data_IF_235840288427
#
_entry.id   IF_235840288427
#
_cell.length_a   1.000
_cell.length_b   1.000
_cell.length_c   1.000
_cell.angle_alpha   90.00
_cell.angle_beta   90.00
_cell.angle_gamma   90.00
#
_symmetry.space_group_name_H-M   'P 1'
#
loop_
_entity.id
_entity.type
_entity.pdbx_description
1 polymer ?
#
# COMPACT_ATOMS: atom_id res chain seq x y z
N UNK A 1 8.81 -10.54 -11.49
CA UNK A 1 7.92 -10.58 -13.19
C UNK A 1 7.49 -9.31 -13.05
N UNK A 2 7.52 -8.54 -14.29
CA UNK A 2 6.23 -7.61 -14.30
C UNK A 2 5.21 -7.45 -15.21
N UNK A 3 4.43 -7.25 -14.81
CA UNK A 3 3.05 -7.56 -15.84
C UNK A 3 2.94 -6.72 -16.92
N UNK A 4 2.50 -6.95 -18.29
CA UNK A 4 2.33 -6.04 -19.31
C UNK A 4 1.39 -5.24 -19.82
N UNK A 5 1.25 -3.93 -18.42
CA UNK A 5 -0.30 -3.55 -18.21
C UNK A 5 -0.49 -2.58 -19.18
N UNK A 6 0.75 -1.60 -19.94
CA UNK A 6 -0.04 -1.22 -21.22
C UNK A 6 -0.81 -1.79 -22.17
N UNK A 7 -0.74 -3.19 -22.02
CA UNK A 7 -1.52 -3.92 -22.93
C UNK A 7 -2.82 -4.28 -22.43
N UNK A 8 -3.33 -3.80 -21.25
CA UNK A 8 -4.54 -4.15 -20.34
C UNK A 8 -5.79 -2.80 -20.76
N UNK A 9 -7.02 -3.65 -21.24
CA UNK A 9 -8.12 -2.58 -21.84
C UNK A 9 -8.50 -1.78 -20.16
N UNK A 10 -9.28 -0.55 -20.55
CA UNK A 10 -10.15 -0.10 -19.93
C UNK A 10 -11.85 -0.86 -20.09
N UNK A 11 -12.58 -1.20 -18.64
CA UNK A 11 -13.56 -2.11 -19.04
C UNK A 11 -13.38 -3.44 -19.01
N UNK A 12 -12.36 -3.81 -19.54
CA UNK A 12 -12.32 -5.06 -19.56
C UNK A 12 -11.68 -5.82 -18.59
N UNK A 13 -10.14 -5.29 -18.63
CA UNK A 13 -8.94 -5.73 -17.28
C UNK A 13 -9.26 -5.00 -16.20
N UNK A 14 -9.86 -4.07 -16.00
CA UNK A 14 -9.90 -2.84 -15.14
C UNK A 14 -10.72 -2.13 -15.07
N UNK A 15 -11.61 -1.80 -14.46
CA UNK A 15 -12.34 -0.71 -14.17
C UNK A 15 -11.61 0.82 -13.44
N UNK A 16 -11.05 0.42 -12.55
CA UNK A 16 -10.69 1.90 -11.81
C UNK A 16 -9.24 1.66 -11.76
N UNK A 17 -8.30 2.30 -11.88
CA UNK A 17 -6.73 2.23 -11.74
C UNK A 17 -6.29 3.32 -10.80
N UNK A 18 -7.03 4.51 -10.65
CA UNK A 18 -6.23 5.31 -9.88
C UNK A 18 -6.37 5.40 -8.46
N UNK A 19 -5.31 5.12 -7.49
CA UNK A 19 -4.31 4.57 -6.27
C UNK A 19 -4.09 6.42 -5.87
N UNK A 20 -4.92 6.44 -4.52
CA UNK A 20 -4.50 8.06 -3.92
C UNK A 20 -2.47 7.95 -3.80
N UNK A 21 -2.66 8.90 -4.04
CA UNK A 21 -0.80 8.92 -3.79
C UNK A 21 -0.98 10.37 -2.93
N UNK A 22 0.12 10.21 -1.74
CA UNK A 22 0.19 11.54 -0.50
C UNK A 22 0.97 12.49 -1.78
N UNK A 23 0.32 13.59 -1.16
CA UNK A 23 0.76 15.08 -2.09
C UNK A 23 2.07 15.39 -1.31
N UNK A 24 3.11 15.89 -1.97
CA UNK A 24 4.20 16.39 -1.12
C UNK A 24 4.32 17.38 -0.47
N UNK A 25 2.95 18.22 -0.49
CA UNK A 25 2.41 19.13 0.62
C UNK A 25 1.92 18.62 1.78
N UNK A 26 1.43 17.45 1.75
CA UNK A 26 0.93 16.79 2.67
C UNK A 26 1.84 15.83 3.66
N UNK A 27 3.11 15.35 2.91
CA UNK A 27 4.17 14.77 3.24
C UNK A 27 4.80 16.33 4.21
N UNK A 28 4.93 17.57 3.33
CA UNK A 28 5.43 18.54 4.26
C UNK A 28 4.40 19.06 5.27
N UNK A 29 3.38 19.14 5.28
CA UNK A 29 2.66 19.49 6.52
C UNK A 29 2.68 18.41 7.80
N UNK A 30 2.91 16.72 7.34
CA UNK A 30 2.70 15.91 8.22
C UNK A 30 3.96 15.72 9.26
N UNK A 31 5.87 16.06 8.75
CA UNK A 31 6.84 16.55 9.04
C UNK A 31 6.70 17.80 9.85
N UNK A 32 6.61 18.83 9.22
CA UNK A 32 6.21 20.12 10.24
C UNK A 32 5.69 19.95 11.41
N UNK A 33 4.27 19.20 11.35
CA UNK A 33 3.43 18.81 12.63
C UNK A 33 4.10 18.02 13.88
N UNK A 34 4.58 17.16 12.90
CA UNK A 34 5.95 16.55 14.23
C UNK A 34 6.94 16.98 14.47
N UNK A 35 7.79 17.51 14.13
CA UNK A 35 8.53 18.73 14.44
C UNK A 35 8.16 19.81 15.69
N UNK A 36 6.69 20.32 15.49
CA UNK A 36 6.07 21.46 16.08
C UNK A 36 5.43 20.36 17.30
N UNK A 37 4.78 19.41 17.28
CA UNK A 37 4.83 18.55 18.31
C UNK A 37 5.86 17.20 19.32
N UNK A 38 6.94 17.56 18.70
CA UNK A 38 7.91 16.84 19.24
C UNK A 38 8.07 15.19 18.91
N UNK A 39 7.58 14.61 17.44
CA UNK A 39 7.00 13.56 17.10
C UNK A 39 8.41 13.08 16.87
N UNK A 40 8.97 11.89 17.12
CA UNK A 40 9.67 10.81 16.05
C UNK A 40 9.05 10.51 15.17
N UNK A 41 9.59 10.54 14.02
CA UNK A 41 8.84 9.88 12.90
C UNK A 41 9.71 8.74 12.56
N UNK A 42 9.24 7.67 12.27
CA UNK A 42 9.45 6.12 11.59
C UNK A 42 8.81 6.56 10.13
N UNK A 43 10.04 5.38 9.45
CA UNK A 43 9.83 5.30 8.32
C UNK A 43 9.62 3.53 8.16
N UNK A 44 8.82 2.98 7.16
CA UNK A 44 8.80 1.37 7.04
C UNK A 44 8.05 1.15 5.43
N UNK A 45 8.61 0.27 5.14
CA UNK A 45 8.66 0.32 3.59
C UNK A 45 7.82 -1.77 3.21
N UNK A 46 7.01 -1.77 2.55
CA UNK A 46 6.45 -2.78 2.68
C UNK A 46 6.44 -3.24 1.44
N UNK A 47 7.21 -4.78 1.33
CA UNK A 47 8.05 -5.40 0.64
C UNK A 47 6.51 -6.37 -0.56
N UNK A 48 7.02 -6.08 -1.78
CA UNK A 48 6.13 -6.68 -2.69
C UNK A 48 4.20 -6.25 -2.23
N UNK A 49 4.35 -5.36 -2.00
CA UNK A 49 3.17 -4.51 -1.60
C UNK A 49 1.68 -4.70 -2.61
N UNK A 50 1.95 -4.75 -3.84
CA UNK A 50 0.89 -5.15 -4.72
C UNK A 50 0.56 -6.72 -4.80
N UNK A 51 1.34 -7.59 -4.21
CA UNK A 51 0.74 -9.03 -4.09
C UNK A 51 -0.06 -8.99 -2.87
N UNK A 52 -0.39 -7.86 -2.03
CA UNK A 52 -1.23 -8.34 -1.03
C UNK A 52 -2.53 -7.63 -1.60
N UNK A 53 -2.67 -6.93 -2.69
CA UNK A 53 -3.68 -6.67 -3.18
C UNK A 53 -4.63 -7.47 -4.19
N UNK A 54 -5.88 -7.42 -3.67
CA UNK A 54 -6.31 -8.60 -4.36
C UNK A 54 -7.04 -8.19 -5.68
N UNK A 55 -6.86 -9.16 -6.77
CA UNK A 55 -7.50 -8.91 -8.16
C UNK A 55 -9.04 -9.35 -8.12
N UNK A 56 -9.97 -7.82 -8.37
CA UNK A 56 -10.72 -7.69 -9.17
C UNK A 56 -11.77 -9.03 -9.96
N UNK A 57 -10.98 -8.71 -10.90
CA UNK A 57 -11.01 -9.57 -12.42
C UNK A 57 -9.68 -10.88 -12.63
N UNK A 58 -10.37 -12.39 -13.08
CA UNK A 58 -9.31 -13.03 -13.73
C UNK A 58 -8.84 -12.23 -14.80
N UNK A 59 -7.45 -12.01 -14.27
CA UNK A 59 -6.41 -12.10 -15.37
C UNK A 59 -5.23 -12.83 -15.52
N UNK A 60 -5.08 -12.97 -16.50
CA UNK A 60 -3.67 -13.99 -17.40
C UNK A 60 -2.98 -12.83 -17.86
N UNK A 61 -1.82 -13.76 -18.08
CA UNK A 61 -0.30 -13.32 -18.52
C UNK A 61 0.64 -14.49 -19.29
N UNK A 62 1.22 -13.95 -20.35
CA UNK A 62 2.33 -15.01 -21.28
C UNK A 62 2.75 -15.53 -19.83
N UNK A 63 3.28 -16.86 -20.86
CA UNK A 63 4.37 -17.46 -19.99
C UNK A 63 5.27 -16.18 -19.99
N UNK A 64 6.53 -16.30 -18.35
CA UNK A 64 7.72 -15.37 -18.64
C UNK A 64 9.07 -16.05 -19.74
N UNK A 65 9.41 -15.38 -20.12
CA UNK A 65 10.97 -15.77 -21.00
C UNK A 65 11.32 -16.70 -20.32
N UNK A 66 11.71 -17.53 -20.30
CA UNK A 66 12.43 -18.86 -19.92
C UNK A 66 11.59 -19.97 -18.86
N UNK A 67 10.90 -19.50 -18.64
CA UNK A 67 9.86 -20.26 -17.87
C UNK A 67 8.28 -20.85 -18.32
N UNK A 68 8.72 -20.69 -19.94
CA UNK A 68 7.91 -21.33 -21.38
C UNK A 68 7.67 -23.22 -20.77
N UNK A 69 6.62 -23.75 -20.91
CA UNK A 69 6.13 -24.69 -20.29
C UNK A 69 6.60 -25.63 -21.59
N UNK A 70 7.26 -26.64 -22.06
CA UNK A 70 7.92 -27.06 -23.36
C UNK A 70 7.00 -28.32 -23.84
N UNK A 71 5.53 -28.58 -22.86
CA UNK A 71 4.09 -29.19 -23.46
C UNK A 71 3.29 -28.58 -23.84
N UNK A 72 3.49 -26.99 -23.35
CA UNK A 72 1.83 -26.34 -23.19
C UNK A 72 2.84 -24.87 -23.09
N UNK A 73 3.40 -24.60 -24.71
CA UNK A 73 4.16 -23.17 -24.96
C UNK A 73 2.61 -22.18 -25.57
N UNK A 74 2.01 -22.40 -25.54
CA UNK A 74 0.78 -21.79 -26.04
C UNK A 74 -0.08 -21.28 -24.73
N UNK A 75 0.12 -21.94 -23.91
CA UNK A 75 -0.98 -21.62 -22.34
C UNK A 75 -0.20 -19.76 -22.02
N UNK A 76 -1.31 -19.64 -20.67
CA UNK A 76 -0.84 -18.26 -20.16
C UNK A 76 -1.24 -18.87 -18.78
N UNK A 77 -0.91 -18.46 -17.88
CA UNK A 77 -1.14 -18.28 -16.64
C UNK A 77 -1.92 -17.45 -15.91
N UNK A 78 -2.97 -17.42 -15.30
CA UNK A 78 -3.84 -17.18 -14.44
C UNK A 78 -3.18 -16.54 -12.99
N UNK A 79 -3.52 -15.35 -13.24
CA UNK A 79 -2.69 -14.23 -12.05
C UNK A 79 -3.63 -14.64 -10.56
N UNK A 80 -3.51 -15.34 -9.52
CA UNK A 80 -4.15 -15.42 -8.35
C UNK A 80 -3.53 -14.15 -7.05
N UNK A 81 -3.00 -13.40 -7.95
CA UNK A 81 -2.76 -11.89 -6.87
C UNK A 81 -2.53 -10.71 -7.70
N UNK A 82 -2.33 -9.74 -7.40
CA UNK A 82 -1.68 -8.22 -8.52
C UNK A 82 -0.37 -8.35 -8.55
N UNK A 83 -0.18 -8.17 -9.73
CA UNK A 83 1.41 -8.12 -10.07
C UNK A 83 2.22 -6.61 -10.22
N UNK A 84 2.84 -5.78 -9.87
CA UNK A 84 3.88 -4.93 -10.30
C UNK A 84 3.64 -4.91 -12.24
N UNK A 85 2.91 -3.40 -12.42
CA UNK A 85 3.12 -3.55 -14.01
C UNK A 85 1.64 -3.32 -14.67
N UNK A 86 0.55 -4.07 -13.40
CA UNK A 86 -0.55 -3.86 -13.50
C UNK A 86 -1.62 -2.33 -13.40
N UNK A 87 -2.08 -1.74 -13.95
CA UNK A 87 -2.75 -0.68 -13.76
C UNK A 87 -3.31 -0.35 -12.87
N UNK A 88 -4.27 -1.75 -11.87
CA UNK A 88 -4.78 -1.74 -11.07
C UNK A 88 -3.98 -1.78 -9.73
N UNK A 89 -3.02 -2.35 -10.13
CA UNK A 89 -2.49 -3.25 -8.49
C UNK A 89 -1.92 -2.25 -7.67
N UNK A 90 -1.78 -0.89 -7.99
CA UNK A 90 -1.74 0.36 -6.75
C UNK A 90 -2.82 0.45 -6.17
N UNK A 91 -3.62 0.88 -6.71
CA UNK A 91 -5.37 0.70 -6.07
C UNK A 91 -5.71 -0.30 -5.29
N UNK A 92 -5.63 -1.99 -6.11
CA UNK A 92 -5.82 -2.79 -5.09
C UNK A 92 -4.97 -2.65 -3.27
N UNK A 93 -3.66 -2.82 -3.86
CA UNK A 93 -2.77 -2.26 -2.70
C UNK A 93 -3.54 -1.63 -1.40
N UNK A 94 -3.67 -0.28 -2.23
CA UNK A 94 -4.02 0.89 -1.24
C UNK A 94 -5.60 0.50 -0.26
N UNK A 95 -6.24 0.02 -1.28
CA UNK A 95 -7.88 -0.24 -0.73
C UNK A 95 -7.61 -1.33 0.53
N UNK A 96 -6.77 -2.60 0.25
CA UNK A 96 -6.96 -3.91 1.40
C UNK A 96 -5.96 -3.04 2.78
N UNK A 97 -4.89 -2.13 2.02
CA UNK A 97 -4.40 -1.86 3.41
C UNK A 97 -5.20 -0.76 4.18
N UNK A 98 -5.92 0.28 3.03
CA UNK A 98 -6.85 1.12 3.66
C UNK A 98 -7.87 0.62 4.46
N UNK A 99 -8.46 -0.83 4.01
CA UNK A 99 -9.54 -1.78 4.47
C UNK A 99 -8.71 -2.51 6.28
N UNK A 100 -8.15 -2.71 5.97
CA UNK A 100 -6.96 -3.14 7.14
C UNK A 100 -7.11 -2.21 8.42
N UNK A 101 -6.43 -1.04 7.80
CA UNK A 101 -6.06 -0.04 8.64
C UNK A 101 -7.63 0.60 9.81
N UNK A 102 -8.79 0.63 8.92
CA UNK A 102 -10.17 1.18 9.17
C UNK A 102 -10.84 0.01 10.42
N UNK A 103 -10.29 -1.41 10.02
CA UNK A 103 -10.77 -2.93 10.55
C UNK A 103 -9.74 -2.23 11.89
N UNK A 104 -8.74 -1.44 11.71
CA UNK A 104 -8.10 -2.02 13.14
C UNK A 104 -8.46 -0.04 14.11
N UNK A 105 -9.25 0.23 13.40
CA UNK A 105 -9.70 1.94 14.32
C UNK A 105 -8.82 2.79 14.12
N UNK A 106 -8.61 2.81 12.74
CA UNK A 106 -7.82 4.37 12.22
C UNK A 106 -9.14 4.94 11.39
N UNK A 107 -9.04 6.09 11.09
CA UNK A 107 -10.28 7.25 10.47
C UNK A 107 -9.22 7.98 9.66
N UNK A 108 -9.71 7.76 8.24
CA UNK A 108 -8.96 8.73 7.38
C UNK A 108 -8.72 10.21 7.62
N UNK A 109 -8.01 10.89 6.88
CA UNK A 109 -8.11 12.14 6.56
C UNK A 109 -8.97 12.64 5.91
N UNK A 110 -9.89 13.80 6.43
CA UNK A 110 -10.93 14.56 5.68
C UNK A 110 -10.63 15.00 4.22
N UNK A 111 -9.44 15.65 3.95
CA UNK A 111 -8.67 16.73 2.92
C UNK A 111 -7.93 15.56 2.01
N UNK A 112 -7.26 14.80 3.16
CA UNK A 112 -6.05 13.69 2.58
C UNK A 112 -6.81 12.30 2.50
N UNK A 113 -6.68 11.40 1.47
CA UNK A 113 -7.14 10.03 1.98
C UNK A 113 -5.86 9.19 2.39
N UNK A 114 -4.62 9.65 2.18
CA UNK A 114 -3.57 8.75 2.35
C UNK A 114 -3.20 9.32 3.78
N UNK A 115 -3.57 9.84 4.44
CA UNK A 115 -2.96 10.58 5.71
C UNK A 115 -4.31 9.19 6.85
N UNK A 116 -3.56 8.55 7.93
CA UNK A 116 -4.22 7.99 8.58
C UNK A 116 -4.02 8.35 9.89
N UNK A 117 -5.71 8.29 10.74
CA UNK A 117 -5.22 9.13 12.31
C UNK A 117 -5.92 8.33 12.71
N UNK A 118 -4.89 8.18 14.32
CA UNK A 118 -5.77 7.33 15.30
C UNK A 118 -5.77 8.11 16.65
N UNK A 119 -6.15 8.30 17.56
CA UNK A 119 -6.33 9.05 19.26
C UNK A 119 -6.53 8.05 20.45
N UNK A 120 -5.58 8.05 20.87
CA UNK A 120 -5.62 7.31 22.74
C UNK A 120 -5.40 8.31 23.70
N UNK A 121 -6.44 8.80 24.24
CA UNK A 121 -6.71 9.78 24.94
C UNK A 121 -6.36 10.89 24.74
N UNK A 122 -4.90 11.55 24.96
CA UNK A 122 -4.72 13.08 24.51
C UNK A 122 -3.48 12.87 23.65
N UNK A 123 -3.19 11.27 23.34
CA UNK A 123 -2.23 10.71 22.64
C UNK A 123 -2.81 10.93 21.16
N UNK A 124 -1.30 11.35 20.18
CA UNK A 124 -2.56 10.59 18.35
C UNK A 124 -1.09 9.90 17.65
N UNK A 125 -1.42 9.34 16.76
CA UNK A 125 -0.67 8.40 15.97
C UNK A 125 -1.37 8.75 14.81
N UNK A 126 -0.22 9.54 13.65
CA UNK A 126 -0.60 9.94 12.47
C UNK A 126 0.36 9.05 11.39
N UNK A 127 -0.28 8.12 10.52
CA UNK A 127 0.21 7.89 9.47
C UNK A 127 -0.31 7.83 7.88
N UNK A 128 0.75 8.22 7.42
CA UNK A 128 0.92 8.98 5.85
C UNK A 128 1.66 7.53 5.15
N UNK A 129 0.79 6.90 3.89
CA UNK A 129 0.86 6.26 3.13
C UNK A 129 1.24 6.92 1.68
N UNK A 130 2.58 6.42 1.26
CA UNK A 130 3.11 7.11 -0.22
C UNK A 130 3.73 5.39 -1.01
N UNK A 131 2.53 5.44 -1.58
CA UNK A 131 2.73 4.08 -3.19
C UNK A 131 3.07 2.59 -1.63
N UNK A 132 4.07 2.53 -1.54
CA UNK A 132 4.98 1.12 -1.14
C UNK A 132 5.54 1.57 0.38
N UNK A 133 5.83 3.16 0.75
CA UNK A 133 6.28 3.49 1.58
C UNK A 133 5.14 4.20 2.81
N UNK A 134 5.26 3.81 3.91
CA UNK A 134 4.67 4.15 5.48
C UNK A 134 5.48 4.59 5.92
N UNK A 135 5.55 6.14 6.23
CA UNK A 135 5.95 7.68 7.06
C UNK A 135 4.74 7.55 8.37
N UNK A 136 4.87 7.28 9.33
CA UNK A 136 4.53 7.37 10.53
C UNK A 136 5.31 8.18 11.92
N UNK A 137 4.20 8.87 13.11
CA UNK A 137 4.95 9.24 13.96
C UNK A 137 3.64 9.49 15.17
N UNK A 138 4.12 10.06 16.44
CA UNK A 138 3.02 10.00 17.38
C UNK A 138 3.75 10.80 18.38
N UNK A 139 2.60 11.37 18.94
CA UNK A 139 3.41 11.77 20.57
C UNK A 139 3.51 10.79 21.38
N UNK A 140 3.12 9.57 21.51
CA UNK A 140 3.47 8.65 22.36
C UNK A 140 4.19 7.51 21.42
N UNK A 141 5.66 7.25 22.13
CA UNK A 141 6.20 6.69 21.78
C UNK A 141 5.94 4.64 21.81
N UNK A 142 5.51 4.52 22.41
CA UNK A 142 4.10 3.04 22.74
C UNK A 142 3.47 2.93 21.67
N UNK A 143 3.14 3.77 21.09
CA UNK A 143 2.17 3.97 19.83
C UNK A 143 2.46 3.12 18.69
N UNK A 144 3.50 4.05 17.96
CA UNK A 144 4.44 3.87 17.43
C UNK A 144 5.17 2.33 17.23
N UNK A 145 5.73 2.14 18.23
CA UNK A 145 5.98 0.40 18.65
C UNK A 145 4.79 -0.27 18.32
N UNK A 146 3.32 0.08 18.72
CA UNK A 146 2.43 -0.57 18.42
C UNK A 146 1.79 -0.89 17.45
N UNK A 147 1.72 0.12 16.32
CA UNK A 147 2.07 0.04 15.18
C UNK A 147 2.84 -0.26 14.32
N UNK A 148 4.14 -0.23 14.67
CA UNK A 148 4.58 -1.17 13.63
C UNK A 148 4.76 -2.79 13.79
N UNK A 149 4.21 -2.78 15.11
CA UNK A 149 4.00 -4.69 15.60
C UNK A 149 2.80 -4.77 14.53
N UNK A 150 1.94 -3.72 14.74
CA UNK A 150 0.45 -3.86 13.78
C UNK A 150 0.67 -4.37 12.33
N UNK A 151 1.76 -3.98 11.85
CA UNK A 151 1.77 -4.04 10.50
C UNK A 151 2.08 -4.98 10.18
N UNK A 152 3.85 -5.64 10.60
CA UNK A 152 4.19 -6.58 11.11
C UNK A 152 3.27 -7.32 10.88
N UNK A 153 2.67 -8.12 11.43
CA UNK A 153 1.14 -8.91 11.85
C UNK A 153 0.68 -9.22 10.22
N UNK A 154 0.40 -9.12 9.50
CA UNK A 154 -0.21 -8.73 8.29
C UNK A 154 0.99 -8.73 7.64
N UNK A 155 1.28 -7.62 6.80
CA UNK A 155 2.59 -7.38 5.79
C UNK A 155 3.50 -7.99 6.27
N UNK A 156 4.60 -7.95 4.90
CA UNK A 156 5.90 -8.04 5.15
C UNK A 156 6.74 -6.26 4.97
N UNK A 157 6.95 -6.37 6.44
CA UNK A 157 7.26 -5.01 6.61
C UNK A 157 8.96 -4.53 6.71
N UNK A 158 9.87 -3.76 5.88
CA UNK A 158 10.96 -3.46 6.43
C UNK A 158 11.05 -1.59 6.99
N UNK A 159 11.83 -2.16 8.45
CA UNK A 159 11.43 -0.76 9.06
C UNK A 159 13.20 0.66 8.27
N UNK A 160 12.88 1.44 7.79
CA UNK A 160 14.13 2.32 7.31
C UNK A 160 14.23 3.35 8.01
N UNK A 161 15.67 3.18 8.32
CA UNK A 161 15.84 4.01 9.88
C UNK A 161 16.24 3.69 11.10
#
# INVERSE_FOLDING_TARGET
>A
LVAKGYAQKEGVDFEESFAPVARLEAVKLFITYAAHKSFTIYQMDVKTAFLYGPLKKELYVNQPDGFVDPYHPDQVYRLKKALYGLKQAPRAWYDELSKFLLSKGFTKGSIDPTLFITKHREDILLVQIYVDDIIFGSTNLNLSKRFEKLMHSKFEMSMMG
#
